data_IF_508071300468
#
_entry.id   IF_508071300468
#
_cell.length_a   1.000
_cell.length_b   1.000
_cell.length_c   1.000
_cell.angle_alpha   90.00
_cell.angle_beta   90.00
_cell.angle_gamma   90.00
#
_symmetry.space_group_name_H-M   'P 1'
#
loop_
_entity.id
_entity.type
_entity.pdbx_description
1 polymer ?
#
# COMPACT_ATOMS: atom_id res chain seq x y z
N UNK A 1 -17.39 68.60 0.45
CA UNK A 1 -17.49 67.47 -0.42
C UNK A 1 -18.54 66.65 0.13
N UNK A 2 -19.94 66.63 0.24
CA UNK A 2 -20.79 65.73 0.34
C UNK A 2 -20.81 64.29 -0.05
N UNK A 3 -20.30 63.15 0.48
CA UNK A 3 -20.87 62.21 -0.28
C UNK A 3 -22.08 61.53 -0.26
N UNK A 4 -22.27 61.32 -1.64
CA UNK A 4 -24.12 61.13 -1.82
C UNK A 4 -23.90 59.68 -1.23
N UNK A 5 -25.86 59.35 -0.69
CA UNK A 5 -26.07 58.29 -0.38
C UNK A 5 -25.35 56.73 -0.88
N UNK A 6 -25.30 57.17 -2.55
CA UNK A 6 -25.22 55.87 -3.50
C UNK A 6 -23.55 55.86 -3.06
N UNK A 7 -22.52 56.78 -2.80
CA UNK A 7 -21.32 56.98 -2.87
C UNK A 7 -21.01 55.72 -1.34
N UNK A 8 -21.86 56.00 -0.60
CA UNK A 8 -21.53 55.57 0.51
C UNK A 8 -22.02 53.52 0.42
N UNK A 9 -23.14 53.13 0.36
CA UNK A 9 -23.90 51.99 -0.02
C UNK A 9 -22.80 51.36 -0.39
N UNK A 10 -21.91 51.98 -2.00
CA UNK A 10 -21.45 51.08 -2.75
C UNK A 10 -19.57 50.91 -1.93
N UNK A 11 -19.46 51.81 -1.16
CA UNK A 11 -18.06 51.50 0.02
C UNK A 11 -18.79 50.63 0.73
N UNK A 12 -19.87 50.51 1.26
CA UNK A 12 -20.73 49.17 2.26
C UNK A 12 -20.65 48.36 1.40
N UNK A 13 -20.84 47.81 0.14
CA UNK A 13 -20.77 46.61 -0.58
C UNK A 13 -19.69 46.38 -1.01
N UNK A 14 -18.69 47.23 -1.42
CA UNK A 14 -17.18 46.85 -1.31
C UNK A 14 -16.51 46.31 -0.18
N UNK A 15 -16.69 46.96 0.82
CA UNK A 15 -16.02 46.36 2.57
C UNK A 15 -16.54 45.11 2.59
N UNK A 16 -18.40 44.63 2.14
CA UNK A 16 -18.81 43.21 2.75
C UNK A 16 -18.16 42.06 1.74
N UNK A 17 -17.72 42.34 0.68
CA UNK A 17 -17.14 41.76 -0.37
C UNK A 17 -15.39 41.41 0.02
N UNK A 18 -14.93 42.75 0.28
CA UNK A 18 -13.64 42.45 0.88
C UNK A 18 -13.65 41.34 2.16
N UNK A 19 -14.70 41.69 3.27
CA UNK A 19 -14.34 40.70 4.06
C UNK A 19 -14.87 39.56 3.65
N UNK A 20 -16.16 39.03 2.75
CA UNK A 20 -16.35 37.83 2.44
C UNK A 20 -15.13 36.95 1.66
N UNK A 21 -14.28 37.55 1.15
CA UNK A 21 -12.96 37.47 0.75
C UNK A 21 -12.04 37.46 1.41
N UNK A 22 -11.94 37.82 2.84
CA UNK A 22 -10.73 37.65 3.94
C UNK A 22 -10.84 36.64 4.20
N UNK A 23 -12.33 36.21 5.05
CA UNK A 23 -12.72 34.78 5.26
C UNK A 23 -12.69 33.94 4.88
N UNK A 24 -13.31 33.59 3.10
CA UNK A 24 -12.82 32.99 2.55
C UNK A 24 -11.54 32.48 2.03
N UNK A 25 -10.40 33.21 1.92
CA UNK A 25 -9.19 33.33 1.94
C UNK A 25 -8.40 32.45 3.57
N UNK A 26 -8.84 33.14 4.40
CA UNK A 26 -9.23 32.59 5.87
C UNK A 26 -9.06 30.93 5.42
N UNK A 27 -10.02 30.71 5.53
CA UNK A 27 -10.70 29.02 5.43
C UNK A 27 -9.73 28.21 4.52
N UNK A 28 -9.86 28.58 3.11
CA UNK A 28 -8.82 27.90 1.92
C UNK A 28 -7.82 27.71 2.26
N UNK A 29 -7.30 29.21 2.40
CA UNK A 29 -5.49 29.44 2.43
C UNK A 29 -5.07 28.72 2.91
N UNK A 30 -4.92 27.68 4.06
CA UNK A 30 -4.50 26.13 4.46
C UNK A 30 -4.41 25.02 3.36
N UNK A 31 -5.85 24.93 3.04
CA UNK A 31 -6.36 23.91 2.03
C UNK A 31 -5.69 24.55 0.98
N UNK A 32 -5.35 25.54 0.09
CA UNK A 32 -4.78 26.01 -1.48
C UNK A 32 -3.37 25.90 -1.14
N UNK A 33 -2.57 26.03 0.31
CA UNK A 33 -1.40 26.00 0.33
C UNK A 33 -1.13 24.64 0.55
N UNK A 34 -1.58 23.66 0.50
CA UNK A 34 -1.68 22.52 0.57
C UNK A 34 -1.40 21.89 -0.75
N UNK A 35 -2.54 22.93 -1.33
CA UNK A 35 -2.31 22.19 -3.26
C UNK A 35 -0.97 22.83 -3.96
N UNK A 36 -0.64 24.38 -3.53
CA UNK A 36 0.53 24.69 -4.20
C UNK A 36 1.78 24.98 -3.79
N UNK A 37 1.89 24.23 -2.39
CA UNK A 37 3.10 24.47 -2.27
C UNK A 37 4.06 23.22 -2.11
N UNK A 38 5.27 23.58 -2.79
CA UNK A 38 5.87 22.67 -3.42
C UNK A 38 6.78 21.63 -2.82
N UNK A 39 6.43 21.22 -1.45
CA UNK A 39 7.04 20.32 -0.86
C UNK A 39 6.31 19.31 -1.03
N UNK A 40 5.04 19.50 -2.04
CA UNK A 40 4.50 18.16 -2.82
C UNK A 40 5.79 17.80 -3.97
N UNK A 41 6.06 18.71 -4.64
CA UNK A 41 7.10 18.48 -5.77
C UNK A 41 8.61 18.43 -5.27
N UNK A 42 9.05 18.70 -4.62
CA UNK A 42 10.68 18.78 -4.62
C UNK A 42 11.26 17.73 -3.79
N UNK A 43 10.96 16.41 -3.82
CA UNK A 43 11.35 15.11 -3.08
C UNK A 43 11.29 14.15 -4.21
N UNK A 44 10.71 14.60 -5.43
CA UNK A 44 10.94 13.99 -6.31
C UNK A 44 12.41 13.30 -7.27
N UNK A 45 13.44 14.05 -7.26
CA UNK A 45 14.53 14.21 -7.48
C UNK A 45 15.25 12.64 -7.23
N UNK A 46 15.08 11.83 -6.32
CA UNK A 46 15.92 11.07 -5.48
C UNK A 46 15.45 9.27 -5.46
N UNK A 47 13.92 9.94 -4.77
CA UNK A 47 13.32 8.13 -4.46
C UNK A 47 13.00 7.59 -5.68
N UNK A 48 13.72 6.76 -6.34
CA UNK A 48 13.70 5.58 -7.23
C UNK A 48 12.07 5.49 -8.07
N UNK A 49 11.32 6.29 -8.53
CA UNK A 49 10.20 6.10 -8.93
C UNK A 49 9.76 4.68 -9.17
N UNK A 50 10.71 4.09 -9.71
CA UNK A 50 10.70 2.29 -10.13
C UNK A 50 10.22 1.54 -8.57
N UNK A 51 10.28 1.82 -7.62
CA UNK A 51 10.04 1.74 -6.08
C UNK A 51 9.01 1.63 -5.46
N UNK A 52 7.63 2.48 -5.95
CA UNK A 52 6.54 2.78 -5.58
C UNK A 52 6.05 1.51 -5.28
N UNK A 53 4.94 1.09 -4.50
CA UNK A 53 3.87 0.33 -4.00
C UNK A 53 2.76 0.76 -3.47
N UNK A 54 1.21 0.41 -3.87
CA UNK A 54 0.37 0.42 -3.43
C UNK A 54 0.01 -0.21 -2.53
N UNK A 55 -0.75 0.76 -1.40
CA UNK A 55 -0.93 -0.52 -0.05
C UNK A 55 -2.09 0.23 0.84
N UNK A 56 -2.61 -0.40 1.15
CA UNK A 56 -4.47 -0.23 1.63
C UNK A 56 -4.29 -0.47 3.39
N UNK A 57 -4.71 0.88 3.86
CA UNK A 57 -4.35 0.48 5.23
C UNK A 57 -5.79 -0.14 6.25
N UNK A 58 -5.40 -0.87 7.14
CA UNK A 58 -6.42 -1.65 7.86
C UNK A 58 -6.86 -0.76 8.61
N UNK A 59 -8.68 -0.80 9.10
CA UNK A 59 -8.93 0.35 9.68
C UNK A 59 -9.76 -0.96 10.78
N UNK A 60 -9.25 -0.21 12.32
CA UNK A 60 -10.02 -1.23 13.65
C UNK A 60 -11.24 -1.17 13.71
N UNK A 61 -11.98 0.16 12.76
CA UNK A 61 -13.69 -0.28 13.22
C UNK A 61 -14.11 -1.07 11.67
N UNK A 62 -13.53 -1.48 10.81
CA UNK A 62 -13.84 -2.02 9.22
C UNK A 62 -12.86 -2.80 8.81
N UNK A 63 -13.06 -3.88 8.64
CA UNK A 63 -12.14 -5.08 7.53
C UNK A 63 -12.17 -4.13 6.71
N UNK A 64 -10.89 -4.67 5.45
CA UNK A 64 -10.64 -4.32 4.38
C UNK A 64 -10.83 -5.27 3.73
N UNK A 65 -11.88 -5.47 2.60
CA UNK A 65 -12.27 -6.36 2.07
C UNK A 65 -11.53 -6.34 0.51
N UNK A 66 -10.73 -8.20 0.57
CA UNK A 66 -10.53 -8.18 -1.09
C UNK A 66 -11.45 -9.32 -1.89
N UNK A 67 -11.90 -9.05 -3.14
CA UNK A 67 -12.27 -10.26 -3.94
C UNK A 67 -11.63 -11.04 -5.19
N UNK A 68 -11.50 -12.34 -5.40
CA UNK A 68 -10.21 -12.66 -6.20
C UNK A 68 -11.06 -12.82 -7.61
N UNK A 69 -10.28 -12.08 -8.91
CA UNK A 69 -10.84 -12.59 -10.00
C UNK A 69 -11.60 -14.12 -10.27
N UNK A 70 -10.66 -15.07 -9.77
CA UNK A 70 -11.58 -16.53 -9.59
C UNK A 70 -11.44 -16.68 -8.15
N UNK A 71 -12.18 -17.74 -7.74
CA UNK A 71 -11.43 -18.74 -6.64
C UNK A 71 -10.35 -18.95 -6.92
N UNK A 72 -9.38 -19.44 -5.38
CA UNK A 72 -7.85 -19.20 -5.21
C UNK A 72 -7.90 -20.14 -4.05
N UNK A 73 -7.36 -21.16 -3.86
CA UNK A 73 -6.57 -22.35 -2.77
C UNK A 73 -6.02 -21.96 -1.87
N UNK A 74 -5.18 -20.72 -2.29
CA UNK A 74 -4.22 -19.67 -1.60
C UNK A 74 -3.88 -18.27 -1.99
N UNK A 75 -3.61 -17.70 -0.87
CA UNK A 75 -3.38 -16.19 -0.82
C UNK A 75 -2.10 -15.82 -0.23
N UNK A 76 -1.76 -14.80 -0.79
CA UNK A 76 -0.16 -14.10 -0.47
C UNK A 76 -0.74 -12.68 0.22
N UNK A 77 -0.42 -12.08 1.61
CA UNK A 77 -0.40 -11.38 1.94
C UNK A 77 0.41 -10.76 2.18
N UNK A 78 1.35 -9.42 2.10
CA UNK A 78 2.36 -8.65 2.34
C UNK A 78 1.69 -7.42 3.14
N UNK A 79 2.36 -7.41 4.82
CA UNK A 79 2.33 -6.38 5.33
C UNK A 79 3.34 -5.59 6.01
N UNK A 80 2.85 -4.27 6.09
CA UNK A 80 4.01 -3.58 6.93
C UNK A 80 3.15 -2.47 8.19
N UNK A 81 3.98 -2.85 8.84
CA UNK A 81 3.63 -2.14 10.17
C UNK A 81 3.98 -0.52 9.69
N UNK A 82 3.32 0.60 9.76
CA UNK A 82 3.91 2.00 10.49
C UNK A 82 4.37 2.39 11.76
N UNK A 83 5.91 2.50 11.52
CA UNK A 83 6.35 2.73 13.10
C UNK A 83 5.82 4.69 13.24
N UNK A 84 6.07 5.02 14.26
CA UNK A 84 5.96 6.29 14.65
C UNK A 84 7.26 6.91 14.71
N UNK A 85 7.74 8.30 14.27
CA UNK A 85 9.19 8.36 14.17
C UNK A 85 9.77 8.29 15.78
N UNK A 86 8.79 8.86 16.50
CA UNK A 86 9.37 9.08 18.03
C UNK A 86 10.08 7.71 18.74
N UNK A 87 9.23 6.24 18.29
CA UNK A 87 9.52 4.96 18.36
C UNK A 87 10.40 4.26 17.72
N UNK A 88 11.13 5.04 16.74
CA UNK A 88 11.89 4.60 15.24
C UNK A 88 13.45 4.55 16.19
N UNK A 89 13.69 3.47 16.93
CA UNK A 89 14.80 3.09 17.45
C UNK A 89 15.57 2.26 16.95
N UNK A 90 16.79 2.46 16.67
CA UNK A 90 18.05 1.67 15.98
C UNK A 90 17.35 -0.14 16.58
N UNK A 91 17.29 -0.08 17.81
CA UNK A 91 17.45 -1.71 18.03
C UNK A 91 15.86 -1.89 18.75
N UNK A 92 15.02 -1.27 18.73
CA UNK A 92 13.45 -1.49 18.78
C UNK A 92 12.99 -2.79 17.86
N UNK A 93 12.01 -3.59 18.24
CA UNK A 93 11.24 -5.08 17.89
C UNK A 93 10.18 -4.55 18.23
N UNK A 94 8.74 -4.00 17.13
CA UNK A 94 7.34 -4.23 17.20
C UNK A 94 6.72 -5.15 16.61
N UNK A 95 5.82 -5.98 17.38
CA UNK A 95 4.86 -6.51 17.28
C UNK A 95 3.52 -5.87 16.71
N UNK A 96 2.98 -6.66 15.74
CA UNK A 96 1.28 -6.60 15.23
C UNK A 96 0.96 -7.55 14.84
N UNK A 97 -0.55 -7.44 14.68
CA UNK A 97 -0.94 -8.92 14.30
C UNK A 97 -2.35 -8.07 13.45
N UNK A 98 -2.95 -9.15 12.61
CA UNK A 98 -3.75 -8.91 11.35
C UNK A 98 -4.76 -10.11 11.48
N UNK A 99 -6.24 -10.40 11.29
CA UNK A 99 -6.94 -11.42 11.35
C UNK A 99 -7.40 -11.69 10.01
N UNK A 100 -7.59 -12.62 9.33
CA UNK A 100 -7.69 -12.63 7.90
C UNK A 100 -8.82 -13.50 7.94
N UNK A 101 -10.04 -13.37 7.46
CA UNK A 101 -11.47 -14.35 7.35
C UNK A 101 -11.58 -14.87 5.54
N UNK A 102 -11.23 -15.62 5.96
CA UNK A 102 -11.98 -16.33 4.30
C UNK A 102 -13.22 -16.66 3.61
N UNK A 103 -13.67 -16.49 2.68
CA UNK A 103 -15.01 -16.61 2.47
C UNK A 103 -15.23 -17.31 1.21
N UNK A 104 -16.37 -18.22 0.82
CA UNK A 104 -16.41 -18.78 -0.46
C UNK A 104 -17.18 -18.01 -1.73
N UNK A 105 -17.51 -18.76 -2.83
CA UNK A 105 -18.41 -17.64 -3.42
C UNK A 105 -20.09 -17.86 -2.97
N UNK A 106 -19.80 -18.30 -1.96
CA UNK A 106 -21.60 -17.75 -1.99
C UNK A 106 -21.20 -17.05 -0.21
N UNK A 107 -19.99 -16.58 0.15
CA UNK A 107 -20.32 -15.57 1.20
C UNK A 107 -20.00 -16.33 2.56
N UNK A 108 -19.86 -17.68 2.71
CA UNK A 108 -19.83 -18.55 3.91
C UNK A 108 -18.05 -18.48 4.50
N UNK A 109 -17.89 -17.87 5.76
CA UNK A 109 -17.05 -18.79 6.40
C UNK A 109 -16.39 -19.64 5.88
N UNK A 110 -14.76 -19.92 5.53
CA UNK A 110 -13.91 -20.75 5.32
C UNK A 110 -13.07 -21.27 6.47
N UNK A 111 -12.78 -20.19 6.57
CA UNK A 111 -11.47 -19.99 7.74
C UNK A 111 -11.28 -18.91 8.56
N UNK A 112 -10.75 -18.41 9.31
CA UNK A 112 -10.41 -17.28 9.96
C UNK A 112 -8.87 -17.55 11.10
N UNK A 113 -7.45 -16.72 10.59
CA UNK A 113 -6.56 -16.77 10.69
C UNK A 113 -6.11 -15.88 11.50
N UNK A 114 -5.38 -15.96 12.62
CA UNK A 114 -4.61 -14.38 13.16
C UNK A 114 -3.49 -14.51 12.82
N UNK A 115 -2.28 -13.85 11.85
CA UNK A 115 -1.27 -13.69 11.72
C UNK A 115 -0.65 -12.58 12.56
N UNK A 116 0.42 -13.45 13.29
CA UNK A 116 1.27 -12.35 14.40
C UNK A 116 2.53 -12.15 13.77
N UNK A 117 2.83 -10.72 13.41
CA UNK A 117 4.68 -10.87 13.31
C UNK A 117 4.94 -9.52 13.85
N UNK A 118 6.92 -9.37 13.50
CA UNK A 118 7.76 -8.39 14.16
C UNK A 118 8.50 -7.92 13.41
N UNK A 119 8.17 -6.93 13.41
CA UNK A 119 8.86 -5.61 12.42
C UNK A 119 10.00 -5.06 12.88
N UNK A 120 11.52 -5.50 12.42
CA UNK A 120 12.43 -4.33 13.04
C UNK A 120 13.47 -3.57 12.42
N UNK A 121 13.84 -2.86 12.89
CA UNK A 121 14.60 -1.79 12.13
C UNK A 121 15.57 -2.47 10.85
N UNK A 122 15.74 -1.65 9.68
CA UNK A 122 16.41 -1.95 8.29
C UNK A 122 17.64 -2.79 8.86
N UNK A 123 18.94 -2.08 10.09
CA UNK A 123 19.89 -2.33 10.43
C UNK A 123 20.10 -3.11 11.06
N UNK A 124 19.21 -3.92 11.91
CA UNK A 124 19.25 -5.01 13.00
C UNK A 124 19.10 -6.26 12.51
N UNK A 125 18.86 -6.31 10.68
CA UNK A 125 18.04 -7.84 10.26
C UNK A 125 20.03 -8.33 10.28
N UNK A 126 19.64 -9.60 10.19
CA UNK A 126 21.34 -10.29 10.14
C UNK A 126 21.91 -10.14 9.00
N UNK A 127 21.50 -9.33 7.46
CA UNK A 127 21.88 -8.73 6.36
C UNK A 127 20.93 -7.61 6.55
N UNK A 128 21.44 -6.40 6.76
CA UNK A 128 21.43 -5.32 7.22
C UNK A 128 20.84 -4.59 5.89
N UNK A 129 19.31 -4.20 5.46
CA UNK A 129 19.04 -3.49 4.18
C UNK A 129 19.65 -2.20 4.01
N UNK A 130 20.20 -1.64 2.62
CA UNK A 130 20.87 -0.15 3.12
C UNK A 130 19.64 0.73 2.53
N UNK A 131 17.96 0.47 2.74
CA UNK A 131 17.02 0.99 2.26
C UNK A 131 16.04 0.69 3.38
N UNK A 132 14.89 2.00 3.44
CA UNK A 132 13.95 2.07 4.37
C UNK A 132 12.79 2.23 3.32
N UNK A 133 11.52 2.10 4.06
CA UNK A 133 10.35 2.13 3.31
C UNK A 133 9.27 3.44 4.17
N UNK A 134 8.73 4.25 3.43
CA UNK A 134 8.10 5.22 3.94
C UNK A 134 6.82 5.84 3.38
N UNK A 135 5.49 7.12 3.60
CA UNK A 135 4.74 7.40 3.18
C UNK A 135 5.29 9.07 2.76
N UNK A 136 5.18 9.77 1.32
CA UNK A 136 5.26 10.80 1.52
C UNK A 136 3.96 11.45 2.13
N UNK A 137 4.32 12.33 2.89
CA UNK A 137 3.86 13.66 3.90
C UNK A 137 2.72 12.64 5.19
N UNK A 138 3.82 11.49 5.29
CA UNK A 138 3.28 10.83 7.02
C UNK A 138 4.73 11.12 7.90
N UNK A 139 4.40 11.44 8.90
CA UNK A 139 5.32 11.31 10.07
C UNK A 139 5.74 9.91 10.48
N UNK A 140 6.08 9.03 9.83
CA UNK A 140 6.33 7.71 10.39
C UNK A 140 6.98 6.75 9.09
N UNK A 141 7.51 5.93 9.56
CA UNK A 141 8.75 4.81 8.60
C UNK A 141 8.02 3.30 8.70
N UNK A 142 8.42 2.70 7.79
CA UNK A 142 7.93 1.28 7.94
C UNK A 142 8.96 0.20 8.12
N UNK A 143 9.28 -0.09 9.47
CA UNK A 143 10.16 -1.15 9.46
C UNK A 143 10.53 -2.39 9.16
N UNK A 144 10.00 -3.57 8.93
CA UNK A 144 10.24 -4.38 7.73
C UNK A 144 9.09 -4.63 7.54
N UNK A 145 8.82 -5.32 6.06
CA UNK A 145 7.60 -6.32 6.00
C UNK A 145 7.71 -7.17 5.97
N UNK A 146 7.03 -7.81 6.21
CA UNK A 146 6.49 -9.69 6.03
C UNK A 146 5.75 -10.08 5.31
N UNK A 147 5.16 -11.25 5.08
CA UNK A 147 4.64 -11.96 4.23
C UNK A 147 3.44 -12.93 5.07
N UNK A 148 2.50 -13.71 4.55
CA UNK A 148 2.04 -14.49 5.29
C UNK A 148 1.59 -15.47 3.51
N UNK A 149 1.53 -16.54 3.82
CA UNK A 149 0.92 -16.94 2.78
C UNK A 149 -0.43 -18.31 3.52
N UNK A 150 -1.85 -18.41 3.14
CA UNK A 150 -2.36 -18.89 3.64
C UNK A 150 -3.03 -20.25 2.48
N UNK A 151 -2.98 -21.30 2.56
CA UNK A 151 -3.47 -22.21 2.11
C UNK A 151 -4.95 -22.64 2.63
N UNK A 152 -5.73 -22.53 2.35
CA UNK A 152 -7.19 -23.20 2.70
C UNK A 152 -7.40 -24.53 2.57
N UNK A 153 -6.88 -25.06 1.32
CA UNK A 153 -7.01 -26.47 0.65
C UNK A 153 -8.38 -26.47 0.15
N UNK A 154 -9.29 -25.26 -0.41
CA UNK A 154 -10.49 -24.94 -0.82
C UNK A 154 -10.71 -23.59 -1.35
N UNK A 155 -11.36 -23.54 -2.23
CA UNK A 155 -11.44 -22.47 -3.34
C UNK A 155 -11.72 -21.20 -2.14
N UNK A 156 -11.23 -19.88 -2.38
CA UNK A 156 -11.46 -19.15 -1.56
C UNK A 156 -12.29 -18.19 -2.82
N UNK A 157 -13.30 -17.09 -2.39
CA UNK A 157 -13.58 -16.25 -3.29
C UNK A 157 -13.59 -14.93 -2.95
N UNK A 158 -13.21 -14.28 -1.25
CA UNK A 158 -13.09 -13.49 -1.01
C UNK A 158 -12.11 -12.83 0.51
N UNK A 159 -11.70 -12.29 0.94
CA UNK A 159 -11.13 -12.77 2.06
C UNK A 159 -11.33 -11.12 2.71
N UNK A 160 -11.49 -10.81 3.89
CA UNK A 160 -11.48 -9.53 4.82
C UNK A 160 -10.11 -9.42 5.86
N UNK A 161 -9.75 -8.42 5.79
CA UNK A 161 -8.49 -7.91 6.85
C UNK A 161 -8.59 -7.16 8.12
N UNK A 162 -8.67 -7.71 9.19
CA UNK A 162 -8.54 -6.58 10.47
C UNK A 162 -7.63 -6.46 10.81
N UNK A 163 -7.20 -5.48 11.71
CA UNK A 163 -6.29 -5.09 12.21
C UNK A 163 -6.37 -5.89 13.77
N UNK A 164 -5.46 -6.35 14.62
CA UNK A 164 -5.12 -6.75 15.50
C UNK A 164 -4.60 -6.12 16.55
N UNK A 165 -4.66 -5.96 17.97
CA UNK A 165 -3.58 -5.12 18.71
C UNK A 165 -1.61 -4.88 18.40
N UNK A 166 -1.58 -4.01 18.60
CA UNK A 166 0.07 -3.94 18.58
C UNK A 166 0.66 -3.30 19.24
N UNK A 167 1.93 -3.34 19.41
CA UNK A 167 2.74 -2.96 20.26
C UNK A 167 2.95 -1.30 20.49
N UNK A 168 3.19 -0.63 21.53
CA UNK A 168 3.24 0.89 21.53
C UNK A 168 4.32 1.51 20.15
N UNK A 169 3.81 2.23 19.85
CA UNK A 169 5.07 2.68 18.79
C UNK A 169 4.16 2.49 16.72
N UNK A 170 3.46 1.34 16.72
CA UNK A 170 2.75 1.31 15.68
C UNK A 170 1.46 1.62 15.60
N UNK A 171 1.50 2.40 14.60
CA UNK A 171 0.62 3.59 14.72
C UNK A 171 -0.59 3.18 13.35
N UNK A 172 0.18 2.20 12.64
CA UNK A 172 -1.05 1.38 11.53
C UNK A 172 -0.48 0.45 10.95
N UNK A 173 -1.08 -0.49 10.30
CA UNK A 173 -0.74 -1.62 9.90
C UNK A 173 -1.34 -1.56 8.11
N UNK A 174 -0.34 -1.63 6.97
CA UNK A 174 -0.63 -1.82 5.79
C UNK A 174 -0.87 -2.77 5.11
N UNK A 175 -1.56 -3.09 4.20
CA UNK A 175 -1.36 -4.59 3.64
C UNK A 175 -1.12 -4.50 2.00
N UNK A 176 -0.99 -5.62 1.52
CA UNK A 176 -1.44 -5.90 0.14
C UNK A 176 -1.68 -7.37 0.03
N UNK A 177 -2.40 -7.80 -0.56
CA UNK A 177 -3.36 -9.26 -1.01
C UNK A 177 -2.55 -9.34 -2.41
N UNK A 178 -2.09 -10.59 -2.53
CA UNK A 178 -2.05 -11.43 -3.67
C UNK A 178 -2.61 -12.41 -4.20
N UNK A 179 -3.31 -13.06 -4.85
CA UNK A 179 -3.84 -14.03 -5.66
C UNK A 179 -2.29 -14.62 -6.76
N UNK A 180 -2.63 -16.09 -6.60
CA UNK A 180 -2.30 -17.15 -7.71
C UNK A 180 -3.17 -17.70 -8.48
N UNK A 181 -3.37 -16.79 -10.01
CA UNK A 181 -4.80 -17.58 -10.80
C UNK A 181 -4.15 -19.27 -11.44
N UNK A 182 -4.98 -20.02 -10.98
CA UNK A 182 -4.69 -21.10 -11.77
C UNK A 182 -5.13 -20.92 -13.31
N UNK A 183 -3.87 -21.92 -14.03
CA UNK A 183 -4.23 -21.86 -15.22
C UNK A 183 -4.68 -22.99 -15.75
N UNK A 184 -5.57 -23.00 -17.25
CA UNK A 184 -6.23 -24.58 -17.36
C UNK A 184 -5.53 -25.51 -17.78
N UNK A 185 -4.44 -25.15 -17.88
CA UNK A 185 -3.10 -25.85 -18.62
C UNK A 185 -1.97 -25.15 -18.89
N UNK A 186 -0.77 -26.15 -18.87
CA UNK A 186 0.16 -26.03 -18.59
C UNK A 186 0.94 -25.42 -19.88
N UNK A 187 0.50 -25.61 -21.23
CA UNK A 187 0.25 -24.62 -22.22
C UNK A 187 0.00 -23.40 -22.03
N UNK A 188 -0.65 -22.84 -21.35
CA UNK A 188 -1.56 -21.86 -21.68
C UNK A 188 -0.66 -20.69 -20.58
N UNK A 189 -0.05 -21.45 -19.45
CA UNK A 189 1.30 -21.03 -18.28
C UNK A 189 2.44 -20.83 -19.50
N UNK A 190 2.90 -21.15 -20.33
CA UNK A 190 4.24 -21.03 -21.06
C UNK A 190 4.02 -20.41 -21.87
N UNK A 191 2.77 -20.19 -22.34
CA UNK A 191 1.97 -19.03 -23.29
C UNK A 191 2.16 -17.89 -22.43
N UNK A 192 1.66 -17.38 -21.41
CA UNK A 192 1.49 -16.32 -20.47
C UNK A 192 2.98 -16.18 -20.45
N UNK A 193 4.05 -16.96 -19.99
CA UNK A 193 4.91 -16.40 -19.81
C UNK A 193 5.88 -15.81 -20.88
N UNK A 194 5.61 -16.30 -22.14
CA UNK A 194 6.42 -16.23 -23.30
C UNK A 194 5.81 -14.81 -23.94
N UNK A 195 4.56 -14.58 -23.38
CA UNK A 195 4.02 -13.31 -23.99
C UNK A 195 4.70 -12.03 -23.07
N UNK A 196 5.67 -11.81 -22.38
CA UNK A 196 5.80 -10.64 -21.16
C UNK A 196 7.16 -10.41 -22.47
N UNK A 197 7.63 -9.26 -21.75
CA UNK A 197 9.06 -8.81 -22.43
C UNK A 197 9.65 -9.09 -21.55
N UNK A 198 10.94 -9.41 -22.48
CA UNK A 198 12.44 -9.73 -22.05
C UNK A 198 12.87 -9.87 -20.86
N UNK A 199 12.41 -8.32 -20.22
CA UNK A 199 12.71 -7.80 -19.16
C UNK A 199 12.20 -8.55 -17.92
N UNK A 200 11.11 -8.50 -18.13
CA UNK A 200 10.11 -9.21 -17.27
C UNK A 200 10.45 -10.61 -17.27
N UNK A 201 10.43 -11.62 -18.08
CA UNK A 201 10.97 -12.98 -18.29
C UNK A 201 12.21 -12.99 -17.95
N UNK A 202 13.37 -12.34 -17.38
CA UNK A 202 14.73 -12.60 -17.07
C UNK A 202 14.57 -12.23 -15.23
N UNK A 203 13.56 -11.09 -14.87
CA UNK A 203 13.19 -10.35 -13.42
C UNK A 203 12.49 -11.84 -12.88
N UNK A 204 11.55 -12.68 -13.90
CA UNK A 204 10.77 -13.92 -13.00
C UNK A 204 12.47 -14.89 -12.87
N UNK A 205 12.88 -15.07 -13.97
CA UNK A 205 13.78 -16.11 -14.13
C UNK A 205 14.82 -16.27 -12.90
N UNK A 206 15.10 -15.01 -12.37
CA UNK A 206 16.24 -14.23 -11.57
C UNK A 206 16.17 -15.26 -10.34
N UNK A 207 14.93 -15.57 -9.94
CA UNK A 207 14.59 -16.63 -8.56
C UNK A 207 14.92 -17.98 -8.42
N UNK A 208 15.33 -18.35 -9.71
CA UNK A 208 15.98 -19.85 -10.35
C UNK A 208 17.04 -19.85 -10.19
N UNK A 209 17.57 -21.39 -9.52
CA UNK A 209 18.58 -22.20 -9.47
C UNK A 209 19.63 -21.71 -11.05
N UNK A 210 18.97 -21.61 -11.67
CA UNK A 210 19.16 -21.89 -13.20
C UNK A 210 19.30 -20.45 -13.86
N UNK A 211 20.33 -19.88 -14.59
CA UNK A 211 20.10 -18.69 -15.81
C UNK A 211 19.17 -19.02 -16.83
N UNK A 212 18.72 -17.52 -17.07
CA UNK A 212 17.10 -18.02 -18.07
C UNK A 212 17.56 -18.37 -19.52
N UNK A 213 18.75 -18.71 -19.94
CA UNK A 213 19.36 -19.56 -20.77
C UNK A 213 18.99 -21.20 -20.54
N UNK A 214 18.85 -21.61 -19.66
CA UNK A 214 19.18 -22.98 -18.77
C UNK A 214 18.19 -23.39 -18.56
N UNK A 215 16.67 -22.45 -18.37
CA UNK A 215 15.36 -22.81 -17.95
C UNK A 215 14.54 -23.43 -19.12
N UNK A 216 13.99 -24.62 -18.92
CA UNK A 216 13.60 -25.41 -20.33
C UNK A 216 11.87 -25.07 -20.23
N UNK A 217 11.21 -25.07 -20.90
CA UNK A 217 9.56 -24.68 -21.17
C UNK A 217 9.15 -24.85 -19.48
N UNK A 218 9.26 -25.94 -19.04
CA UNK A 218 8.79 -26.57 -17.77
C UNK A 218 8.61 -25.56 -16.49
N UNK A 219 9.96 -25.53 -17.02
CA UNK A 219 10.46 -24.11 -15.36
C UNK A 219 9.52 -22.68 -15.54
N UNK A 220 9.87 -22.68 -16.99
CA UNK A 220 8.97 -21.20 -17.45
C UNK A 220 7.27 -21.20 -17.36
N UNK A 221 6.59 -22.79 -17.80
CA UNK A 221 5.43 -23.04 -17.14
C UNK A 221 5.03 -22.58 -15.55
N UNK A 222 6.13 -22.97 -14.48
CA UNK A 222 5.86 -23.08 -13.36
C UNK A 222 6.14 -21.83 -13.00
N UNK A 223 6.92 -20.80 -13.41
CA UNK A 223 7.66 -19.37 -13.17
C UNK A 223 6.30 -19.11 -13.28
N UNK A 224 4.95 -18.88 -14.21
CA UNK A 224 4.06 -18.31 -14.76
C UNK A 224 2.96 -18.52 -13.70
N UNK A 225 2.57 -20.24 -12.84
CA UNK A 225 2.23 -20.76 -12.48
C UNK A 225 2.13 -20.59 -10.82
N UNK A 226 3.15 -20.15 -10.38
CA UNK A 226 3.69 -19.75 -9.17
C UNK A 226 3.68 -17.85 -8.83
N UNK A 227 3.37 -17.34 -10.22
CA UNK A 227 2.92 -15.53 -10.33
C UNK A 227 1.97 -15.46 -9.40
N UNK A 228 2.31 -14.46 -7.75
CA UNK A 228 1.62 -13.83 -7.54
C UNK A 228 1.24 -12.63 -8.06
N UNK A 229 -0.46 -12.44 -8.13
CA UNK A 229 -0.58 -11.43 -9.08
C UNK A 229 -1.41 -10.14 -8.08
N UNK A 230 -0.81 -9.04 -7.65
CA UNK A 230 -1.76 -8.24 -6.45
C UNK A 230 -2.93 -7.90 -6.79
N UNK A 231 -4.23 -7.44 -5.97
CA UNK A 231 -5.51 -7.47 -6.00
C UNK A 231 -5.85 -6.23 -4.99
N UNK A 232 -6.96 -5.31 -5.31
CA UNK A 232 -7.58 -4.78 -5.01
C UNK A 232 -8.25 -5.06 -3.83
N UNK A 233 -8.71 -4.00 -2.85
CA UNK A 233 -9.71 -4.00 -1.91
C UNK A 233 -11.22 -3.93 -2.96
N UNK A 234 -12.32 -4.06 -2.69
CA UNK A 234 -13.44 -3.78 -2.99
C UNK A 234 -13.83 -2.34 -2.60
N UNK A 235 -14.70 -1.75 -2.81
CA UNK A 235 -15.56 -0.03 -2.38
C UNK A 235 -14.76 0.90 -2.95
N UNK A 236 -15.11 1.80 -2.06
CA UNK A 236 -14.81 3.41 -2.29
C UNK A 236 -13.66 3.99 -1.69
N UNK A 237 -12.37 4.34 -2.41
CA UNK A 237 -11.29 4.86 -1.42
C UNK A 237 -11.50 5.89 -0.89
N UNK A 238 -11.35 6.02 0.43
CA UNK A 238 -11.72 7.22 1.02
C UNK A 238 -12.93 6.84 2.60
N UNK A 239 -13.63 5.25 1.96
CA UNK A 239 -15.17 5.56 2.43
C UNK A 239 -15.02 3.94 3.05
N UNK A 240 -14.18 2.99 2.39
CA UNK A 240 -14.59 1.52 2.52
C UNK A 240 -12.89 1.40 2.72
N UNK A 241 -12.09 2.32 2.28
CA UNK A 241 -10.74 2.03 2.53
C UNK A 241 -9.79 2.76 2.27
N UNK A 242 -8.65 3.32 3.11
CA UNK A 242 -7.38 4.14 2.93
C UNK A 242 -6.66 3.31 1.69
N UNK A 243 -5.81 4.33 0.67
CA UNK A 243 -4.86 4.05 0.58
C UNK A 243 -3.60 4.68 0.36
N UNK A 244 -2.78 3.97 0.55
CA UNK A 244 -1.26 4.70 0.62
C UNK A 244 -0.30 4.08 -0.55
N UNK A 245 0.64 5.18 -1.02
CA UNK A 245 1.54 5.45 -1.59
C UNK A 245 2.87 5.07 -1.02
N UNK A 246 3.54 3.78 -0.77
CA UNK A 246 4.31 3.44 -0.01
C UNK A 246 5.86 3.27 -1.02
N UNK A 247 7.12 4.54 -0.74
CA UNK A 247 8.00 4.37 -1.05
C UNK A 247 9.09 3.82 -0.92
N UNK A 248 10.36 3.81 -1.44
CA UNK A 248 11.65 3.06 -1.09
C UNK A 248 12.74 4.21 -1.43
N UNK A 249 13.70 4.42 -0.02
CA UNK A 249 14.95 5.17 -0.42
C UNK A 249 15.95 4.81 0.45
N UNK A 250 17.03 5.23 0.32
CA UNK A 250 17.73 4.95 1.12
C UNK A 250 18.14 5.13 2.33
N UNK A 251 18.59 4.41 3.58
CA UNK A 251 18.30 4.71 4.91
C UNK A 251 18.06 6.32 5.29
N UNK A 252 19.70 6.60 5.04
CA UNK A 252 20.54 7.99 5.38
C UNK A 252 19.38 9.38 4.58
N UNK A 253 18.75 8.83 3.49
CA UNK A 253 18.01 9.79 2.48
C UNK A 253 16.46 10.02 3.34
N UNK A 254 16.02 8.62 4.09
CA UNK A 254 14.59 8.71 4.51
C UNK A 254 14.33 10.04 5.33
N UNK A 255 12.78 10.39 4.74
CA UNK A 255 12.46 11.64 5.60
C UNK A 255 12.35 12.00 6.60
#
# INVERSE_FOLDING_TARGET
>A
MTLSLSGLVRILVIGALLAVLAVAGWLYVPTLARLVSPEGRETSGQARIESRSLVYRLNPAAPVRFVFSQPVPSVRILSAPLIELSSWEREARWTYGYRVTLRDGSGSVLASHEVYSSGSHPQKLEQPLPWTRFFRGADGFVATQDQAIIDSGTEIASLEIAPLPSDQGVTAIDVRAYEQRPFLSRGDALAAFRRRSGDEQRDLARANAFPEEFIGDDERANIAINLWRPIGPVGIAGEDYEVGVMYQSALDEAP
#
